data_IF_852308868698
#
_entry.id   IF_852308868698
#
_cell.length_a   1.000
_cell.length_b   1.000
_cell.length_c   1.000
_cell.angle_alpha   90.00
_cell.angle_beta   90.00
_cell.angle_gamma   90.00
#
_symmetry.space_group_name_H-M   'P 1'
#
loop_
_entity.id
_entity.type
_entity.pdbx_description
1 polymer ?
#
# COMPACT_ATOMS: atom_id res chain seq x y z
N UNK A 1 26.26 -10.43 1.00
CA UNK A 1 27.25 -9.62 1.25
C UNK A 1 28.70 -10.67 1.19
N UNK A 2 29.48 -10.87 0.58
CA UNK A 2 30.45 -11.86 1.55
C UNK A 2 31.30 -11.04 2.16
N UNK A 3 31.46 -11.81 3.52
CA UNK A 3 31.87 -11.08 4.18
C UNK A 3 33.41 -12.31 4.58
N UNK A 4 33.72 -12.92 3.59
CA UNK A 4 35.07 -13.71 3.58
C UNK A 4 36.09 -13.07 3.39
N UNK A 5 36.53 -11.75 2.38
CA UNK A 5 37.30 -10.75 2.31
C UNK A 5 37.42 -10.16 3.62
N UNK A 6 36.85 -9.68 4.26
CA UNK A 6 36.49 -9.05 5.55
C UNK A 6 37.13 -10.06 7.25
N UNK A 7 38.42 -9.48 7.11
CA UNK A 7 39.31 -10.12 8.13
C UNK A 7 40.15 -8.33 9.20
N UNK A 8 39.19 -7.95 9.47
CA UNK A 8 39.41 -7.05 10.35
C UNK A 8 38.59 -7.44 12.09
N UNK A 9 39.26 -7.36 12.89
CA UNK A 9 39.06 -7.11 14.37
C UNK A 9 38.06 -6.22 14.82
N UNK A 10 38.03 -5.20 14.27
CA UNK A 10 36.70 -4.07 14.20
C UNK A 10 36.20 -3.60 13.45
N UNK A 11 34.70 -2.96 13.29
CA UNK A 11 34.24 -2.41 11.94
C UNK A 11 33.72 -1.40 12.58
N UNK A 12 34.49 -0.29 12.14
CA UNK A 12 33.77 1.37 12.44
C UNK A 12 32.40 1.64 11.62
N UNK A 13 31.43 1.38 11.54
CA UNK A 13 30.51 2.60 10.80
C UNK A 13 30.39 3.90 11.03
N UNK A 14 30.62 4.46 10.18
CA UNK A 14 30.57 6.10 10.34
C UNK A 14 29.30 6.61 9.44
N UNK A 15 27.92 5.87 9.37
CA UNK A 15 27.31 6.25 8.69
C UNK A 15 25.82 6.53 10.05
N UNK A 16 26.08 7.11 10.98
CA UNK A 16 25.16 7.37 11.88
C UNK A 16 24.59 8.68 11.63
N UNK A 17 22.93 8.90 11.94
CA UNK A 17 22.21 10.55 12.18
C UNK A 17 22.46 10.96 13.19
N UNK A 18 23.04 10.03 14.13
CA UNK A 18 23.28 10.80 15.52
C UNK A 18 24.15 11.35 15.76
N UNK A 19 24.50 12.80 16.00
CA UNK A 19 25.70 13.19 16.54
C UNK A 19 25.82 13.20 18.05
N UNK A 20 27.36 12.62 18.17
CA UNK A 20 27.57 12.66 19.63
C UNK A 20 27.29 11.25 20.37
N UNK A 21 26.84 10.16 19.82
CA UNK A 21 26.28 8.74 19.90
C UNK A 21 27.10 7.72 19.69
N UNK A 22 27.51 6.97 19.80
CA UNK A 22 28.52 5.32 19.99
C UNK A 22 27.01 4.57 19.69
N UNK A 23 26.72 3.82 18.60
CA UNK A 23 25.88 2.89 18.74
C UNK A 23 26.55 1.70 18.56
N UNK A 24 26.58 0.68 19.90
CA UNK A 24 27.42 -0.50 19.90
C UNK A 24 26.88 -1.80 19.39
N UNK A 25 25.58 -1.54 18.63
CA UNK A 25 24.98 -2.79 18.18
C UNK A 25 23.69 -2.05 17.75
N UNK A 26 22.88 -2.99 16.48
CA UNK A 26 21.80 -3.23 15.83
C UNK A 26 21.15 -3.80 15.51
N UNK A 27 19.38 -3.44 15.08
CA UNK A 27 18.57 -4.53 15.60
C UNK A 27 19.12 -5.18 14.11
N UNK A 28 18.50 -6.95 13.93
CA UNK A 28 18.80 -7.82 12.94
C UNK A 28 17.57 -7.04 11.88
N UNK A 29 17.51 -7.17 10.76
CA UNK A 29 16.26 -7.26 9.34
C UNK A 29 16.24 -8.69 8.68
N UNK A 30 14.73 -8.91 8.18
CA UNK A 30 14.69 -9.66 7.15
C UNK A 30 13.57 -9.52 6.66
N UNK A 31 14.48 -9.29 5.43
CA UNK A 31 13.55 -8.93 4.15
C UNK A 31 12.96 -10.02 3.61
N UNK A 32 11.61 -10.23 3.53
CA UNK A 32 10.54 -11.43 2.66
C UNK A 32 9.84 -10.39 1.62
N UNK A 33 10.05 -11.49 0.16
CA UNK A 33 9.62 -11.37 -1.06
C UNK A 33 8.33 -12.15 -1.18
N UNK A 34 7.37 -11.43 -1.20
CA UNK A 34 5.84 -12.73 -1.52
C UNK A 34 5.67 -12.03 -3.17
N UNK A 35 5.99 -13.53 -3.95
CA UNK A 35 5.47 -13.47 -4.94
C UNK A 35 4.21 -14.11 -5.70
N UNK A 36 3.34 -13.53 -6.31
CA UNK A 36 2.30 -14.36 -6.79
C UNK A 36 2.12 -14.13 -8.33
N UNK A 37 1.89 -15.06 -9.02
CA UNK A 37 1.80 -15.16 -10.56
C UNK A 37 0.41 -14.42 -10.80
N UNK A 38 0.77 -13.78 -11.36
CA UNK A 38 -0.80 -12.73 -12.01
C UNK A 38 -0.72 -13.84 -13.38
N UNK A 39 -2.14 -14.07 -13.43
CA UNK A 39 -3.26 -15.26 -14.12
C UNK A 39 -3.89 -13.74 -14.74
N UNK A 40 -4.31 -13.31 -15.80
CA UNK A 40 -4.95 -12.60 -16.21
C UNK A 40 -6.70 -13.04 -17.36
N UNK A 41 -7.85 -12.59 -16.84
CA UNK A 41 -8.91 -13.37 -17.84
C UNK A 41 -9.15 -11.62 -18.51
N UNK A 42 -9.71 -11.43 -20.02
CA UNK A 42 -10.76 -11.07 -20.34
C UNK A 42 -11.76 -10.03 -18.95
N UNK A 43 -11.11 -8.32 -19.14
CA UNK A 43 -12.60 -7.77 -18.26
C UNK A 43 -14.03 -7.95 -19.36
N UNK A 44 -15.07 -8.29 -18.25
CA UNK A 44 -16.35 -7.83 -18.81
C UNK A 44 -16.39 -6.95 -19.40
N UNK A 45 -17.01 -5.79 -20.72
CA UNK A 45 -17.36 -5.42 -21.41
C UNK A 45 -18.42 -4.46 -21.12
N UNK A 46 -19.22 -4.83 -19.80
CA UNK A 46 -20.32 -4.71 -19.08
C UNK A 46 -20.15 -4.22 -18.23
N UNK A 47 -18.60 -4.12 -17.50
CA UNK A 47 -18.25 -3.64 -15.96
C UNK A 47 -18.16 -2.23 -16.39
N UNK A 48 -17.86 -1.58 -15.30
CA UNK A 48 -17.35 -0.12 -15.35
C UNK A 48 -16.16 -0.65 -14.39
N UNK A 49 -15.35 0.37 -14.70
CA UNK A 49 -13.96 1.03 -14.05
C UNK A 49 -14.05 1.76 -12.94
N UNK A 50 -13.50 1.45 -11.81
CA UNK A 50 -13.48 2.40 -10.33
C UNK A 50 -12.06 2.46 -9.86
N UNK A 51 -11.65 3.77 -10.32
CA UNK A 51 -10.41 4.02 -9.37
C UNK A 51 -10.56 4.24 -7.88
N UNK A 52 -9.41 3.57 -7.43
CA UNK A 52 -8.97 3.96 -5.97
C UNK A 52 -8.28 4.88 -5.55
N UNK A 53 -8.11 5.82 -5.02
CA UNK A 53 -6.62 6.77 -4.78
C UNK A 53 -6.74 6.72 -3.39
N UNK A 54 -5.40 6.46 -2.59
CA UNK A 54 -5.54 6.79 -0.96
C UNK A 54 -4.28 7.46 -1.27
N UNK A 55 -4.16 9.19 -0.61
CA UNK A 55 -2.92 9.63 -0.39
C UNK A 55 -2.96 10.78 0.41
N UNK A 56 -1.82 11.86 0.55
CA UNK A 56 -1.99 12.39 1.02
C UNK A 56 -1.51 12.27 3.24
N UNK A 57 -0.70 11.18 3.03
CA UNK A 57 -0.37 10.58 4.46
C UNK A 57 1.27 11.05 4.68
N UNK A 58 1.71 10.92 5.89
CA UNK A 58 2.90 11.84 5.80
C UNK A 58 4.34 11.00 5.65
N UNK A 59 3.63 9.69 5.81
CA UNK A 59 5.27 8.72 5.50
C UNK A 59 6.33 8.71 6.14
N UNK A 60 7.48 8.39 5.93
CA UNK A 60 8.59 8.41 6.30
C UNK A 60 9.23 7.29 6.98
N UNK A 61 10.84 6.91 7.35
CA UNK A 61 11.29 6.10 7.33
C UNK A 61 11.24 4.75 7.92
N UNK A 62 10.78 3.15 7.83
CA UNK A 62 10.13 2.58 8.24
C UNK A 62 10.81 2.25 9.56
N UNK A 63 11.79 2.53 9.71
CA UNK A 63 12.37 2.23 11.12
C UNK A 63 12.27 3.42 12.07
N UNK A 64 12.85 4.66 11.84
CA UNK A 64 13.55 5.53 12.45
C UNK A 64 12.08 6.08 12.84
N UNK A 65 10.99 6.52 11.80
CA UNK A 65 9.50 6.70 12.15
C UNK A 65 8.23 5.85 12.63
N UNK A 66 8.58 4.69 12.65
CA UNK A 66 7.81 3.32 13.04
C UNK A 66 7.13 3.82 14.58
N UNK A 67 7.39 3.66 15.33
CA UNK A 67 6.94 4.19 16.09
C UNK A 67 6.02 5.47 16.60
N UNK A 68 5.82 6.43 15.42
CA UNK A 68 4.90 7.41 15.27
C UNK A 68 3.74 6.61 14.26
N UNK A 69 3.45 5.33 14.07
CA UNK A 69 2.20 5.19 13.61
C UNK A 69 1.19 5.54 12.91
N UNK A 70 2.29 6.35 11.84
CA UNK A 70 1.76 7.01 10.78
C UNK A 70 1.14 5.78 9.81
N UNK A 71 0.30 6.42 8.63
CA UNK A 71 -0.55 5.76 8.08
C UNK A 71 0.05 5.01 6.89
N UNK A 72 -0.33 3.87 6.73
CA UNK A 72 0.33 2.98 5.25
C UNK A 72 -0.90 2.62 4.31
N UNK A 73 -0.39 3.66 3.16
CA UNK A 73 -1.15 3.80 1.93
C UNK A 73 -1.71 2.39 1.59
N UNK A 74 -0.48 1.04 1.60
CA UNK A 74 -1.04 0.25 1.37
C UNK A 74 -1.92 -0.72 1.60
N UNK A 75 -1.87 -0.82 3.39
CA UNK A 75 -3.13 -0.76 4.32
C UNK A 75 -4.50 -0.22 3.76
N UNK A 76 -4.03 0.67 3.99
CA UNK A 76 -5.83 1.52 3.85
C UNK A 76 -5.97 0.94 3.04
N UNK A 77 -5.91 0.65 1.53
CA UNK A 77 -6.50 -0.13 0.19
C UNK A 77 -6.23 -1.40 0.67
N UNK A 78 -5.83 -2.05 0.83
CA UNK A 78 -5.96 -3.49 1.60
C UNK A 78 -7.49 -3.63 2.41
N UNK A 79 -7.74 -2.56 3.21
CA UNK A 79 -9.14 -2.51 4.41
C UNK A 79 -10.01 -1.83 3.20
N UNK A 80 -9.91 -1.23 2.58
CA UNK A 80 -10.89 -0.69 1.61
C UNK A 80 -11.43 -1.53 0.25
N UNK A 81 -10.41 -2.18 -0.24
CA UNK A 81 -10.66 -3.42 -0.94
C UNK A 81 -11.77 -4.70 0.19
N UNK A 82 -11.45 -5.46 1.13
CA UNK A 82 -11.68 -5.97 1.87
C UNK A 82 -13.35 -5.29 2.26
N UNK A 83 -13.48 -4.40 2.50
CA UNK A 83 -14.64 -3.52 2.84
C UNK A 83 -15.93 -3.98 1.68
N UNK A 84 -15.68 -4.36 0.55
CA UNK A 84 -16.40 -4.42 -0.64
C UNK A 84 -17.02 -5.25 -0.56
N UNK A 85 -18.26 -5.78 -0.36
CA UNK A 85 -19.25 -6.81 0.20
C UNK A 85 -19.85 -7.48 -1.60
N UNK A 86 -19.65 -6.45 -2.54
CA UNK A 86 -19.99 -7.21 -3.96
C UNK A 86 -18.47 -8.03 -4.56
N UNK A 87 -18.83 -8.77 -5.40
CA UNK A 87 -17.47 -9.12 -6.64
C UNK A 87 -17.00 -7.76 -7.74
N UNK A 88 -16.01 -8.11 -7.80
CA UNK A 88 -14.80 -7.39 -8.13
C UNK A 88 -13.80 -7.90 -8.60
N UNK A 89 -13.70 -7.60 -10.18
CA UNK A 89 -12.20 -8.39 -10.55
C UNK A 89 -11.10 -7.10 -10.10
N UNK A 90 -10.24 -6.87 -9.81
CA UNK A 90 -8.71 -6.36 -9.94
C UNK A 90 -7.97 -5.79 -11.04
N UNK A 91 -8.11 -4.41 -11.57
CA UNK A 91 -6.95 -4.62 -12.77
C UNK A 91 -5.40 -3.97 -12.42
N UNK A 92 -5.65 -3.28 -11.43
CA UNK A 92 -4.27 -2.76 -10.92
C UNK A 92 -4.44 -2.20 -9.27
N UNK A 93 -3.19 -2.78 -9.09
CA UNK A 93 -2.65 -1.82 -7.42
C UNK A 93 -1.18 -1.74 -7.74
N UNK A 94 -1.38 -0.64 -7.25
CA UNK A 94 0.48 0.09 -7.16
C UNK A 94 0.44 1.25 -5.76
N UNK A 95 1.60 0.45 -5.01
CA UNK A 95 1.71 1.29 -3.63
C UNK A 95 3.28 1.25 -3.13
N UNK A 96 3.49 2.72 -2.78
CA UNK A 96 4.86 2.48 -1.93
C UNK A 96 5.99 2.98 -3.00
N UNK A 97 7.26 3.72 -2.43
CA UNK A 97 8.40 3.83 -3.26
C UNK A 97 9.42 3.02 -3.05
N UNK A 98 9.86 2.81 -2.02
CA UNK A 98 10.92 2.28 -1.53
C UNK A 98 10.46 1.25 -0.23
N UNK A 99 11.13 0.40 -0.43
CA UNK A 99 11.02 -0.68 1.07
C UNK A 99 11.43 -0.48 2.46
N UNK A 100 12.03 1.04 2.60
CA UNK A 100 12.30 1.57 4.00
C UNK A 100 11.48 2.61 3.77
N UNK A 101 10.66 2.90 3.39
CA UNK A 101 9.88 3.91 3.44
C UNK A 101 8.34 3.75 3.90
N UNK A 102 7.45 4.28 4.73
CA UNK A 102 6.16 4.10 4.91
C UNK A 102 5.88 4.49 3.26
N UNK A 103 4.45 3.70 3.21
CA UNK A 103 3.34 4.15 1.96
C UNK A 103 2.86 5.27 1.96
N UNK A 104 2.84 6.34 1.45
CA UNK A 104 2.14 7.34 1.13
C UNK A 104 1.22 7.48 0.64
N UNK A 105 1.17 6.85 -0.55
CA UNK A 105 0.07 7.12 -1.45
C UNK A 105 0.06 5.70 -2.07
N UNK A 106 -1.38 5.16 -2.49
CA UNK A 106 -1.87 3.92 -3.14
C UNK A 106 -2.77 4.08 -4.18
N UNK A 107 -2.50 3.35 -5.34
CA UNK A 107 -3.71 3.26 -6.44
C UNK A 107 -4.21 1.98 -6.77
N UNK A 108 -5.47 1.66 -7.34
CA UNK A 108 -6.36 0.47 -7.38
C UNK A 108 -7.04 1.09 -8.01
N UNK A 109 -7.20 -0.16 -9.25
CA UNK A 109 -8.12 0.17 -10.35
C UNK A 109 -9.05 -1.50 -10.32
N UNK A 110 -10.56 -1.19 -10.05
CA UNK A 110 -11.47 -2.60 -9.94
C UNK A 110 -12.34 -2.64 -11.02
N UNK A 111 -12.67 -3.66 -11.55
CA UNK A 111 -13.76 -4.21 -12.42
C UNK A 111 -14.84 -4.42 -11.69
N UNK A 112 -16.26 -3.58 -12.12
CA UNK A 112 -17.08 -4.16 -11.26
C UNK A 112 -18.85 -3.91 -12.36
N UNK A 113 -19.75 -4.42 -11.95
CA UNK A 113 -21.30 -4.59 -12.47
C UNK A 113 -21.29 -3.16 -12.13
N UNK A 114 -21.99 -2.56 -13.19
CA UNK A 114 -22.55 -1.23 -13.07
C UNK A 114 -23.34 -0.90 -12.34
N UNK A 115 -24.57 -1.92 -12.26
CA UNK A 115 -25.66 -1.68 -10.86
C UNK A 115 -25.09 -2.04 -9.51
N UNK A 116 -23.49 -2.30 -9.46
CA UNK A 116 -23.02 -2.32 -8.39
C UNK A 116 -22.39 -1.73 -7.34
N UNK A 117 -22.57 -0.42 -8.47
CA UNK A 117 -21.37 0.68 -8.07
C UNK A 117 -21.69 1.90 -7.28
N UNK A 118 -22.92 2.17 -7.05
CA UNK A 118 -23.34 3.00 -5.60
C UNK A 118 -22.95 2.03 -4.21
N UNK A 119 -23.03 0.62 -4.45
CA UNK A 119 -23.13 -0.05 -3.45
C UNK A 119 -21.58 -0.23 -2.79
N UNK A 120 -20.71 -0.63 -3.80
CA UNK A 120 -19.13 -0.45 -3.65
C UNK A 120 -18.57 0.46 -3.63
N UNK A 121 -19.13 1.63 -3.90
CA UNK A 121 -18.73 3.30 -3.53
C UNK A 121 -19.16 3.79 -1.85
N UNK A 122 -20.41 3.39 -1.42
CA UNK A 122 -20.86 3.61 0.15
C UNK A 122 -19.75 2.58 0.77
N UNK A 123 -19.43 1.40 0.42
CA UNK A 123 -18.81 0.22 1.33
C UNK A 123 -17.61 1.43 1.48
N UNK A 124 -16.62 1.34 0.23
CA UNK A 124 -15.55 1.97 0.12
C UNK A 124 -16.02 3.43 1.56
N UNK A 125 -16.43 4.71 1.29
CA UNK A 125 -16.72 5.30 1.97
C UNK A 125 -16.81 5.19 2.94
N UNK A 126 -17.58 4.19 3.63
CA UNK A 126 -18.07 3.71 5.25
C UNK A 126 -16.88 3.95 5.34
N UNK A 127 -15.70 2.73 5.01
CA UNK A 127 -14.44 2.25 5.84
C UNK A 127 -13.37 3.89 5.48
N UNK A 128 -13.69 4.20 4.50
CA UNK A 128 -13.05 5.46 4.55
C UNK A 128 -13.06 6.57 5.80
N UNK A 129 -14.06 6.61 5.88
CA UNK A 129 -14.69 7.73 7.03
C UNK A 129 -13.53 7.18 8.50
N UNK A 130 -14.15 6.03 8.36
CA UNK A 130 -14.01 5.12 10.06
C UNK A 130 -12.30 5.13 10.32
N UNK A 131 -11.28 4.87 8.50
CA UNK A 131 -9.80 5.03 8.63
C UNK A 131 -9.50 6.21 8.75
N UNK A 132 -10.21 7.33 8.25
CA UNK A 132 -10.09 8.71 8.67
C UNK A 132 -10.04 8.66 10.10
N UNK A 133 -11.14 9.03 10.89
CA UNK A 133 -11.19 9.09 12.18
C UNK A 133 -9.93 8.27 13.18
N UNK A 134 -10.10 6.94 12.55
CA UNK A 134 -8.75 6.11 12.94
C UNK A 134 -7.46 6.77 13.31
N UNK A 135 -7.15 7.67 12.11
CA UNK A 135 -5.95 8.26 11.96
C UNK A 135 -5.65 9.89 11.89
N UNK A 136 -6.75 9.89 12.42
CA UNK A 136 -6.98 11.48 12.23
C UNK A 136 -5.68 12.23 13.21
N UNK A 137 -5.69 12.06 14.17
CA UNK A 137 -4.53 12.67 15.39
C UNK A 137 -3.20 12.81 14.33
N UNK A 138 -2.29 11.23 13.57
CA UNK A 138 -1.41 11.25 13.35
C UNK A 138 -1.07 11.54 11.82
N UNK A 139 -2.29 11.51 10.72
CA UNK A 139 -2.29 11.50 9.67
C UNK A 139 -3.84 12.35 9.29
N UNK A 140 -3.66 13.97 9.62
CA UNK A 140 -5.21 14.47 9.35
C UNK A 140 -5.30 14.70 8.04
N UNK A 141 -4.26 14.97 7.25
CA UNK A 141 -4.57 15.06 5.42
C UNK A 141 -4.84 13.47 4.55
N UNK A 142 -4.99 12.63 5.17
CA UNK A 142 -5.49 11.53 4.51
C UNK A 142 -6.76 11.93 3.66
N UNK A 143 -6.76 11.24 2.44
CA UNK A 143 -7.41 11.49 1.27
C UNK A 143 -7.73 10.17 0.63
N UNK A 144 -9.06 9.70 0.39
CA UNK A 144 -9.14 8.74 -0.44
C UNK A 144 -10.23 9.20 -1.54
N UNK A 145 -9.86 9.12 -2.93
CA UNK A 145 -10.33 9.60 -4.11
C UNK A 145 -10.91 8.19 -4.83
N UNK A 146 -12.34 8.58 -5.15
CA UNK A 146 -13.02 7.98 -5.93
C UNK A 146 -13.19 8.44 -7.45
N UNK A 147 -12.73 7.59 -8.24
CA UNK A 147 -13.33 7.99 -9.90
C UNK A 147 -13.45 6.78 -11.00
N UNK A 148 -14.95 6.88 -11.10
CA UNK A 148 -15.79 6.18 -12.17
C UNK A 148 -14.51 6.71 -13.34
N UNK A 149 -14.19 5.24 -14.29
CA UNK A 149 -13.49 5.77 -15.97
C UNK A 149 -14.79 4.55 -16.40
N UNK A 150 -14.19 4.58 -17.83
CA UNK A 150 -14.74 4.42 -18.60
C UNK A 150 -14.51 2.60 -18.47
N UNK A 151 -15.22 1.59 -19.02
CA UNK A 151 -14.44 0.28 -19.27
C UNK A 151 -13.48 0.25 -20.68
N UNK A 152 -12.14 -0.10 -19.75
CA UNK A 152 -11.23 -0.13 -20.77
C UNK A 152 -11.12 -1.53 -21.48
N UNK A 153 -10.56 -1.40 -22.75
CA UNK A 153 -10.28 -3.07 -23.12
C UNK A 153 -8.98 -3.98 -21.90
N UNK A 154 -9.66 -3.55 -21.37
CA UNK A 154 -8.63 -4.37 -19.78
C UNK A 154 -8.56 -5.87 -19.78
N UNK A 155 -7.22 -6.70 -19.60
CA UNK A 155 -7.41 -7.82 -18.73
C UNK A 155 -7.39 -7.40 -17.51
N UNK A 156 -7.98 -8.38 -16.54
CA UNK A 156 -8.31 -7.83 -14.62
C UNK A 156 -7.28 -9.51 -14.41
N UNK A 157 -7.37 -9.18 -13.13
CA UNK A 157 -6.44 -10.54 -12.55
C UNK A 157 -7.74 -11.91 -12.36
N UNK A 158 -7.54 -13.17 -12.52
CA UNK A 158 -8.20 -13.61 -12.19
C UNK A 158 -7.76 -14.35 -10.27
N UNK A 159 -8.91 -14.55 -10.12
CA UNK A 159 -9.48 -15.03 -8.77
C UNK A 159 -8.66 -16.11 -8.38
N UNK A 160 -8.85 -17.23 -9.24
CA UNK A 160 -8.28 -18.82 -9.46
C UNK A 160 -7.12 -18.80 -8.50
N UNK A 161 -6.19 -18.16 -8.33
CA UNK A 161 -4.50 -17.64 -7.45
C UNK A 161 -4.52 -18.35 -5.86
#
# INVERSE_FOLDING_TARGET
MDLSSLNSEYVINLDSEEEDCILTGCAGAVNSTISLKKEYKPANPKNVALEINVHGLLGGHSGIDIDKQRGNANVIMGRLLNAITQEFDLFNISGGSKRNVIPRNCGAVISIKDEDLEKVVRDIQKMAAKTQKEIYAIDPNLKIKLRRSAPASFKVFSTDC
#
